data_IF_141983321880
#
_entry.id   IF_141983321880
#
_cell.length_a   1.000
_cell.length_b   1.000
_cell.length_c   1.000
_cell.angle_alpha   90.00
_cell.angle_beta   90.00
_cell.angle_gamma   90.00
#
_symmetry.space_group_name_H-M   'P 1'
#
loop_
_entity.id
_entity.type
_entity.pdbx_description
1 polymer ?
#
# COMPACT_ATOMS: atom_id res chain seq x y z
N UNK A 1 -13.23 -30.71 1.63
CA UNK A 1 -13.23 -29.06 1.73
C UNK A 1 -11.35 -28.88 2.63
N UNK A 2 -10.92 -29.13 3.60
CA UNK A 2 -9.64 -28.79 3.97
C UNK A 2 -8.69 -28.08 3.05
N UNK A 3 -8.20 -29.49 2.64
CA UNK A 3 -7.54 -29.34 1.48
C UNK A 3 -7.25 -28.01 0.54
N UNK A 4 -8.66 -27.24 0.14
CA UNK A 4 -8.54 -26.41 -0.91
C UNK A 4 -8.44 -25.24 0.14
N UNK A 5 -8.08 -25.03 1.40
CA UNK A 5 -7.51 -24.02 2.02
C UNK A 5 -6.26 -23.86 2.70
N UNK A 6 -5.99 -24.99 2.50
CA UNK A 6 -3.90 -25.17 2.21
C UNK A 6 -3.43 -24.08 1.64
N UNK A 7 -3.47 -24.01 0.50
CA UNK A 7 -3.10 -22.57 -0.61
C UNK A 7 -3.26 -21.12 -0.01
N UNK A 8 -4.21 -21.06 0.68
CA UNK A 8 -4.62 -19.60 1.62
C UNK A 8 -3.19 -19.65 3.10
N UNK A 9 -3.14 -20.67 3.44
CA UNK A 9 -2.91 -20.89 5.05
C UNK A 9 -1.55 -20.75 4.47
N UNK A 10 -0.91 -21.45 3.85
CA UNK A 10 0.47 -21.07 2.79
C UNK A 10 1.02 -19.46 2.01
N UNK A 11 -0.26 -18.77 2.08
CA UNK A 11 -0.15 -17.50 1.44
C UNK A 11 -0.09 -17.46 -0.14
N UNK A 12 -0.49 -18.54 -0.63
CA UNK A 12 0.09 -19.29 -2.09
C UNK A 12 -1.38 -18.72 -3.11
N UNK A 13 -3.10 -18.00 -2.56
CA UNK A 13 -3.57 -17.16 -3.19
C UNK A 13 -3.73 -16.78 -4.51
N UNK A 14 -2.58 -15.69 -4.48
CA UNK A 14 -1.91 -15.32 -5.96
C UNK A 14 -0.96 -16.29 -6.78
N UNK A 15 -0.67 -17.29 -6.03
CA UNK A 15 0.03 -18.17 -7.27
C UNK A 15 -0.69 -18.75 -8.35
N UNK A 16 -2.02 -18.69 -8.26
CA UNK A 16 -2.58 -19.55 -9.41
C UNK A 16 -3.33 -20.69 -8.81
N UNK A 17 -3.07 -20.78 -7.74
CA UNK A 17 -3.45 -22.16 -7.23
C UNK A 17 -4.90 -21.91 -6.97
N UNK A 18 -5.73 -22.65 -7.30
CA UNK A 18 -7.43 -22.47 -7.05
C UNK A 18 -7.55 -23.08 -5.71
N UNK A 19 -7.68 -21.96 -4.28
CA UNK A 19 -8.12 -22.61 -3.13
C UNK A 19 -9.54 -21.71 -2.81
N UNK A 20 -10.11 -22.46 -1.56
CA UNK A 20 -11.22 -21.69 -1.01
C UNK A 20 -10.63 -20.18 -0.67
N UNK A 21 -11.01 -19.46 -0.73
CA UNK A 21 -10.65 -17.95 0.66
C UNK A 21 -10.76 -18.02 1.96
N UNK A 22 -10.00 -18.58 2.78
CA UNK A 22 -10.75 -18.45 3.98
C UNK A 22 -10.22 -16.92 4.85
N UNK A 23 -9.42 -16.13 4.34
CA UNK A 23 -9.60 -14.33 4.68
C UNK A 23 -8.81 -13.89 3.38
N UNK A 24 -10.33 -12.94 2.91
CA UNK A 24 -10.20 -12.11 2.10
C UNK A 24 -9.02 -11.40 1.56
N UNK A 25 -8.48 -11.05 2.55
CA UNK A 25 -7.32 -10.03 2.32
C UNK A 25 -6.20 -10.56 2.57
N UNK A 26 -5.43 -11.66 2.61
CA UNK A 26 -4.30 -12.40 2.83
C UNK A 26 -3.84 -12.28 0.82
N UNK A 27 -5.08 -12.52 0.34
CA UNK A 27 -3.96 -11.71 -1.09
C UNK A 27 -3.18 -10.96 -1.54
N UNK A 28 -3.41 -9.92 -0.47
CA UNK A 28 -1.96 -8.97 -0.92
C UNK A 28 -1.06 -9.27 -0.72
N UNK A 29 -1.12 -9.72 0.90
CA UNK A 29 0.19 -10.64 1.43
C UNK A 29 1.27 -11.52 0.13
N UNK A 30 0.17 -12.37 -0.11
CA UNK A 30 0.37 -13.49 -1.23
C UNK A 30 1.37 -12.88 -2.49
N UNK A 31 0.85 -11.96 -2.83
CA UNK A 31 1.19 -11.09 -4.41
C UNK A 31 2.15 -10.64 -3.85
N UNK A 32 2.36 -10.05 -3.04
CA UNK A 32 3.47 -9.30 -1.96
C UNK A 32 4.46 -10.09 -1.71
N UNK A 33 4.45 -11.16 -1.15
CA UNK A 33 5.81 -12.37 -1.25
C UNK A 33 6.28 -12.55 -2.66
N UNK A 34 5.12 -13.04 -3.28
CA UNK A 34 5.83 -13.55 -5.08
C UNK A 34 6.40 -12.30 -5.27
N UNK A 35 5.81 -10.87 -5.18
CA UNK A 35 6.91 -10.22 -6.11
C UNK A 35 7.90 -9.70 -5.16
N UNK A 36 7.94 -9.68 -3.96
CA UNK A 36 9.48 -9.45 -3.34
C UNK A 36 10.63 -10.69 -3.86
N UNK A 37 10.09 -11.59 -3.96
CA UNK A 37 10.90 -12.95 -4.44
C UNK A 37 11.94 -12.65 -6.18
N UNK A 38 10.93 -11.93 -6.69
CA UNK A 38 11.91 -11.35 -8.07
C UNK A 38 12.35 -9.85 -7.89
N UNK A 39 11.53 -9.12 -6.97
CA UNK A 39 12.53 -7.63 -6.90
C UNK A 39 13.72 -7.89 -5.35
N UNK A 40 13.56 -8.95 -4.90
CA UNK A 40 15.00 -8.44 -3.49
C UNK A 40 16.20 -9.29 -4.46
N UNK A 41 16.34 -10.27 -5.14
CA UNK A 41 17.36 -10.74 -5.88
C UNK A 41 17.79 -9.36 -6.49
N UNK A 42 17.10 -8.70 -6.86
CA UNK A 42 17.57 -8.11 -8.17
C UNK A 42 17.90 -6.40 -7.72
N UNK A 43 17.31 -6.04 -6.23
CA UNK A 43 17.81 -4.80 -5.64
C UNK A 43 18.57 -5.24 -4.91
N UNK A 44 19.00 -6.28 -3.94
CA UNK A 44 20.38 -6.86 -3.71
C UNK A 44 21.25 -6.68 -4.68
N UNK A 45 21.47 -7.54 -6.05
CA UNK A 45 22.79 -7.46 -6.75
C UNK A 45 22.83 -5.92 -7.81
N UNK A 46 21.75 -5.57 -8.08
CA UNK A 46 21.91 -3.96 -8.44
C UNK A 46 21.29 -2.77 -8.38
N UNK A 47 21.19 -2.61 -7.14
CA UNK A 47 20.53 -1.76 -6.35
C UNK A 47 20.47 -0.55 -7.31
N UNK A 48 21.65 0.40 -7.62
CA UNK A 48 21.46 1.32 -8.22
C UNK A 48 20.61 1.60 -9.56
N UNK A 49 20.81 0.49 -10.52
CA UNK A 49 20.21 0.21 -12.09
C UNK A 49 18.79 0.05 -11.26
N UNK A 50 18.93 -0.89 -10.24
CA UNK A 50 17.30 -0.86 -10.12
C UNK A 50 16.01 -0.08 -9.37
N UNK A 51 16.92 1.27 -8.78
CA UNK A 51 16.20 1.91 -7.69
C UNK A 51 15.63 3.20 -8.77
N UNK A 52 17.19 3.52 -9.80
CA UNK A 52 17.07 4.60 -10.54
C UNK A 52 15.99 4.31 -11.74
N UNK A 53 16.19 3.19 -12.60
CA UNK A 53 15.67 3.06 -13.78
C UNK A 53 14.37 1.58 -13.77
N UNK A 54 14.85 0.72 -13.29
CA UNK A 54 13.56 -0.23 -13.19
C UNK A 54 12.67 -0.07 -12.64
N UNK A 55 12.57 0.44 -11.02
CA UNK A 55 11.63 0.54 -10.54
C UNK A 55 10.62 2.13 -10.56
N UNK A 56 11.13 2.82 -11.19
CA UNK A 56 10.05 4.55 -11.85
C UNK A 56 9.59 3.74 -13.32
N UNK A 57 10.49 2.97 -14.06
CA UNK A 57 9.71 2.26 -15.47
C UNK A 57 8.58 1.77 -15.08
N UNK A 58 9.06 0.56 -14.01
CA UNK A 58 8.08 -0.86 -14.09
C UNK A 58 6.52 -0.19 -13.58
N UNK A 59 6.74 0.76 -12.16
CA UNK A 59 5.99 1.18 -11.92
C UNK A 59 4.82 2.30 -12.56
N UNK A 60 5.49 3.08 -13.46
CA UNK A 60 5.04 3.89 -14.20
C UNK A 60 3.79 3.16 -15.46
N UNK A 61 4.48 2.14 -16.20
CA UNK A 61 3.83 1.34 -17.02
C UNK A 61 2.98 0.64 -17.02
N UNK A 62 3.14 -0.52 -15.25
CA UNK A 62 2.22 -1.06 -14.96
C UNK A 62 1.20 0.06 -14.17
N UNK A 63 1.10 1.25 -13.48
CA UNK A 63 0.12 2.18 -13.16
C UNK A 63 -0.56 2.52 -14.40
N UNK A 64 0.01 2.91 -15.56
CA UNK A 64 -0.70 3.42 -16.86
C UNK A 64 -1.53 2.55 -17.52
N UNK A 65 -0.87 0.84 -17.34
CA UNK A 65 -1.45 -0.09 -17.78
C UNK A 65 -3.08 0.05 -17.15
N UNK A 66 -2.60 -0.34 -15.49
CA UNK A 66 -4.25 0.03 -14.93
C UNK A 66 -4.91 0.53 -15.38
N UNK A 67 -4.65 2.37 -15.47
CA UNK A 67 -5.23 3.43 -15.57
C UNK A 67 -6.14 3.28 -16.90
N UNK A 68 -5.47 2.28 -18.41
CA UNK A 68 -6.19 2.57 -19.59
C UNK A 68 -7.21 1.31 -19.31
N UNK A 69 -7.34 0.10 -18.63
CA UNK A 69 -7.18 -0.56 -18.91
C UNK A 69 -8.74 -1.18 -17.93
N UNK A 70 -8.44 -2.25 -16.92
CA UNK A 70 -9.51 -2.69 -15.55
C UNK A 70 -9.52 -1.42 -14.78
N UNK A 71 -8.63 -0.60 -14.65
CA UNK A 71 -8.36 0.07 -13.12
C UNK A 71 -7.81 -1.02 -12.25
N UNK A 72 -7.82 -0.38 -10.98
CA UNK A 72 -7.31 -1.37 -9.88
C UNK A 72 -8.27 -2.22 -9.48
N UNK A 73 -9.14 -2.68 -10.04
CA UNK A 73 -10.34 -3.65 -9.48
C UNK A 73 -10.32 -4.78 -9.94
N UNK A 74 -10.66 -5.82 -9.54
CA UNK A 74 -10.34 -7.85 -9.95
C UNK A 74 -8.86 -7.98 -9.73
N UNK A 75 -8.51 -8.17 -8.63
CA UNK A 75 -7.58 -7.76 -8.21
C UNK A 75 -7.09 -9.82 -8.83
N UNK A 76 -8.04 -10.64 -8.70
CA UNK A 76 -7.58 -12.09 -8.88
C UNK A 76 -8.10 -12.61 -10.84
N UNK A 77 -8.30 -11.31 -11.40
CA UNK A 77 -8.15 -11.74 -12.78
C UNK A 77 -6.80 -11.77 -13.18
N UNK A 78 -6.75 -12.88 -14.08
CA UNK A 78 -5.28 -13.00 -15.09
C UNK A 78 -5.44 -12.05 -16.33
N UNK A 79 -4.06 -11.89 -16.13
CA UNK A 79 -3.18 -10.97 -18.20
C UNK A 79 -2.49 -12.23 -17.56
N UNK A 80 -2.48 -13.14 -18.64
CA UNK A 80 -1.71 -14.29 -19.26
C UNK A 80 -1.66 -14.99 -17.97
N UNK A 81 -0.51 -15.13 -17.51
CA UNK A 81 0.17 -15.84 -16.16
C UNK A 81 0.05 -15.22 -15.10
N UNK A 82 0.10 -13.73 -15.03
CA UNK A 82 -0.08 -12.57 -13.70
C UNK A 82 -1.16 -12.49 -13.37
N UNK A 83 -1.57 -12.16 -11.86
CA UNK A 83 -3.03 -11.77 -11.78
C UNK A 83 -2.81 -10.48 -11.42
N UNK A 84 -3.52 -9.58 -11.22
CA UNK A 84 -3.47 -8.28 -11.44
C UNK A 84 -3.19 -8.03 -9.91
N UNK A 85 -3.62 -8.97 -8.90
CA UNK A 85 -2.99 -8.59 -7.59
C UNK A 85 -1.69 -8.46 -7.61
N UNK A 86 -0.57 -9.76 -8.47
CA UNK A 86 0.21 -9.47 -8.80
C UNK A 86 0.70 -8.04 -8.77
N UNK A 87 0.63 -7.56 -10.08
CA UNK A 87 0.86 -6.17 -10.52
C UNK A 87 0.52 -5.19 -9.70
N UNK A 88 -0.36 -5.26 -9.01
CA UNK A 88 -0.94 -4.14 -7.89
C UNK A 88 0.59 -3.78 -7.16
N UNK A 89 0.93 -5.48 -6.62
CA UNK A 89 1.94 -5.94 -5.56
C UNK A 89 3.61 -4.85 -5.84
N UNK A 90 3.85 -4.95 -7.62
CA UNK A 90 4.66 -4.55 -7.99
C UNK A 90 5.13 -3.28 -7.98
N UNK A 91 3.64 -2.72 -8.62
CA UNK A 91 3.72 -1.16 -8.03
C UNK A 91 3.70 -0.77 -6.97
N UNK A 92 3.35 -1.31 -6.16
CA UNK A 92 3.51 -1.05 -4.64
C UNK A 92 4.77 -1.09 -4.03
N UNK A 93 5.64 -1.89 -4.21
CA UNK A 93 6.98 -2.29 -3.81
C UNK A 93 7.69 -1.19 -4.73
N UNK A 94 7.83 -1.39 -5.73
CA UNK A 94 8.66 0.01 -6.93
C UNK A 94 8.26 1.31 -6.12
N UNK A 95 7.61 1.56 -6.25
CA UNK A 95 6.80 2.90 -5.53
C UNK A 95 7.69 2.76 -3.90
N UNK A 96 7.85 2.11 -3.38
CA UNK A 96 8.35 1.92 -2.11
C UNK A 96 10.07 2.11 -2.43
N UNK A 97 10.55 1.13 -3.08
CA UNK A 97 12.04 1.60 -3.99
C UNK A 97 12.08 3.36 -4.18
N UNK A 98 11.03 3.77 -4.69
CA UNK A 98 11.52 5.28 -4.94
C UNK A 98 10.96 6.12 -3.79
N UNK A 99 10.18 5.79 -2.80
CA UNK A 99 10.27 6.58 -1.82
C UNK A 99 11.66 6.10 -0.56
N UNK A 100 11.85 5.21 -0.66
CA UNK A 100 13.75 4.80 0.16
C UNK A 100 14.29 6.09 -0.54
N UNK A 101 14.66 6.30 -1.90
CA UNK A 101 15.48 6.39 -2.38
C UNK A 101 15.34 8.20 -2.79
N UNK A 102 14.38 8.46 -2.49
CA UNK A 102 13.11 9.81 -2.11
C UNK A 102 14.22 10.40 -0.84
N UNK A 103 13.67 9.79 0.09
CA UNK A 103 13.64 9.68 1.91
C UNK A 103 15.20 10.02 2.00
N UNK A 104 16.14 9.30 1.20
CA UNK A 104 17.60 9.32 1.71
C UNK A 104 18.22 10.44 0.91
N UNK A 105 17.91 10.67 0.08
CA UNK A 105 18.47 11.99 -0.78
C UNK A 105 17.92 13.53 0.18
N UNK A 106 16.24 13.53 0.91
CA UNK A 106 16.18 14.24 1.83
C UNK A 106 16.77 14.31 2.85
N UNK A 107 17.20 12.96 3.84
CA UNK A 107 18.32 13.15 4.78
C UNK A 107 19.69 13.57 4.51
N UNK A 108 20.30 13.26 3.75
CA UNK A 108 21.53 14.17 3.44
C UNK A 108 21.49 15.61 3.47
N UNK A 109 20.32 16.21 3.18
CA UNK A 109 20.37 17.77 3.19
C UNK A 109 19.94 18.41 4.58
N UNK A 110 20.72 19.63 4.62
CA UNK A 110 20.38 20.38 6.17
C UNK A 110 19.69 21.28 5.54
N UNK A 111 17.96 21.41 6.02
CA UNK A 111 17.10 22.79 5.53
C UNK A 111 17.31 23.78 6.73
N UNK A 112 17.30 24.50 6.24
CA UNK A 112 16.76 25.73 7.15
C UNK A 112 15.50 25.72 7.72
N UNK A 113 15.26 26.01 8.99
CA UNK A 113 13.65 26.04 10.01
C UNK A 113 12.90 26.42 8.91
N UNK A 114 12.99 27.41 8.55
CA UNK A 114 11.72 27.99 7.27
C UNK A 114 11.59 26.89 6.22
N UNK A 115 12.61 26.09 5.52
CA UNK A 115 12.29 24.86 4.79
C UNK A 115 11.45 23.72 5.52
N UNK A 116 12.09 23.78 6.41
CA UNK A 116 11.58 22.15 7.74
C UNK A 116 9.95 22.34 7.87
N UNK A 117 9.68 23.83 8.24
CA UNK A 117 8.03 23.78 8.06
C UNK A 117 7.10 23.95 7.29
N UNK A 118 7.81 24.77 5.83
CA UNK A 118 7.33 24.36 4.34
C UNK A 118 7.00 22.90 4.20
N UNK A 119 8.13 21.91 4.65
CA UNK A 119 8.26 20.88 4.20
C UNK A 119 6.78 20.13 5.40
N UNK A 120 6.73 20.61 6.22
CA UNK A 120 5.96 20.38 7.22
C UNK A 120 4.51 20.38 6.71
N UNK A 121 4.22 21.97 6.28
CA UNK A 121 2.56 22.14 5.62
C UNK A 121 2.62 21.55 4.47
N UNK A 122 3.45 21.59 3.48
CA UNK A 122 3.25 20.71 2.34
C UNK A 122 2.88 18.81 2.79
N UNK A 123 3.25 18.02 3.39
CA UNK A 123 3.38 17.08 3.94
C UNK A 123 2.05 16.94 4.93
N UNK A 124 1.53 17.70 5.55
CA UNK A 124 -0.18 17.72 5.96
C UNK A 124 -1.10 17.87 4.62
N UNK A 125 -0.80 18.79 4.03
CA UNK A 125 -1.60 19.01 2.50
C UNK A 125 -1.55 17.36 1.77
N UNK A 126 -0.64 17.21 1.12
CA UNK A 126 -0.59 15.95 0.76
C UNK A 126 -1.37 15.07 1.05
N UNK A 127 -1.44 14.68 2.77
CA UNK A 127 -2.18 13.39 2.96
C UNK A 127 -3.15 14.11 3.22
N UNK A 128 -3.88 15.07 3.57
CA UNK A 128 -5.21 15.99 3.12
C UNK A 128 -5.75 15.37 1.38
N UNK A 129 -5.16 15.91 0.67
CA UNK A 129 -5.03 15.76 -0.85
C UNK A 129 -5.37 14.08 -1.17
N UNK A 130 -4.35 13.36 -0.36
CA UNK A 130 -4.88 12.23 -0.44
C UNK A 130 -5.91 11.47 -0.22
N UNK A 131 -6.27 11.76 0.83
CA UNK A 131 -7.25 11.01 1.72
C UNK A 131 -8.62 11.45 0.93
N UNK A 132 -8.85 13.35 0.57
CA UNK A 132 -9.84 13.34 -0.58
C UNK A 132 -9.99 12.54 -2.00
N UNK A 133 -8.83 12.30 -2.65
CA UNK A 133 -8.93 11.38 -4.09
C UNK A 133 -9.80 10.59 -3.56
N UNK A 134 -9.18 9.28 -1.87
CA UNK A 134 -9.37 8.16 -2.12
C UNK A 134 -10.96 8.46 -2.04
N UNK A 135 -11.22 9.03 -1.28
CA UNK A 135 -12.40 9.72 -0.87
C UNK A 135 -13.30 9.70 -2.59
N UNK A 136 -12.92 10.18 -3.38
CA UNK A 136 -13.66 10.84 -5.27
C UNK A 136 -13.69 9.32 -5.51
N UNK A 137 -12.89 8.54 -5.19
CA UNK A 137 -12.17 6.99 -5.92
C UNK A 137 -12.05 7.32 -7.55
N UNK A 138 -12.17 6.33 -8.29
CA UNK A 138 -12.32 6.09 -9.73
C UNK A 138 -10.34 5.80 -10.15
N UNK A 139 -10.08 5.40 -11.41
CA UNK A 139 -9.33 5.02 -12.01
C UNK A 139 -7.81 5.95 -11.73
N UNK A 140 -8.46 7.48 -12.38
CA UNK A 140 -7.61 8.77 -12.43
C UNK A 140 -7.40 8.77 -11.28
N UNK A 141 -8.21 8.82 -10.11
CA UNK A 141 -8.07 9.50 -8.42
C UNK A 141 -6.69 8.68 -7.81
N UNK A 142 -6.63 6.76 -8.06
CA UNK A 142 -5.81 5.91 -7.63
C UNK A 142 -4.79 6.25 -8.39
N UNK A 143 -4.42 6.13 -9.51
CA UNK A 143 -3.32 6.77 -9.97
C UNK A 143 -2.56 7.88 -9.43
N UNK A 144 -3.02 9.21 -9.75
CA UNK A 144 -2.44 10.48 -8.77
C UNK A 144 -2.60 10.36 -7.29
N UNK A 145 -3.14 9.42 -6.74
CA UNK A 145 -2.69 9.43 -5.38
C UNK A 145 -1.78 8.38 -4.70
N UNK A 146 -1.19 7.44 -5.61
CA UNK A 146 0.04 6.42 -5.66
C UNK A 146 1.42 8.08 -5.70
N UNK A 147 1.13 8.79 -6.41
CA UNK A 147 2.33 9.74 -6.63
C UNK A 147 2.12 10.70 -5.37
N UNK A 148 0.77 10.99 -5.07
CA UNK A 148 1.04 11.88 -3.56
C UNK A 148 1.38 11.29 -2.39
N UNK A 149 0.84 10.25 -2.40
CA UNK A 149 1.70 9.25 -1.60
C UNK A 149 2.94 9.03 -1.54
N UNK A 150 3.88 8.83 -2.61
CA UNK A 150 5.17 8.72 -2.70
C UNK A 150 5.82 10.01 -2.10
N UNK A 151 5.33 11.44 -2.40
CA UNK A 151 5.79 12.25 -1.89
C UNK A 151 5.62 12.03 -0.56
N UNK A 152 4.33 12.46 -0.13
CA UNK A 152 4.15 12.59 1.36
C UNK A 152 4.70 11.44 2.02
N UNK A 153 4.60 10.09 1.97
CA UNK A 153 5.93 9.24 2.57
C UNK A 153 7.44 9.57 2.90
N UNK A 154 7.53 9.95 1.47
CA UNK A 154 9.46 10.31 1.42
C UNK A 154 9.99 11.59 2.38
N UNK A 155 8.49 12.73 2.72
CA UNK A 155 8.58 13.69 3.74
C UNK A 155 9.07 13.39 4.57
N UNK A 156 7.93 12.09 4.62
CA UNK A 156 7.70 11.84 6.53
C UNK A 156 9.17 10.65 6.81
N UNK A 157 9.99 10.01 5.68
CA UNK A 157 10.59 8.73 6.19
C UNK A 157 12.09 9.69 6.08
N UNK A 158 11.62 10.70 6.01
CA UNK A 158 12.98 11.61 5.91
C UNK A 158 13.35 12.04 7.54
N UNK A 159 12.40 12.06 8.19
CA UNK A 159 12.51 13.31 9.74
C UNK A 159 12.61 14.49 9.19
N UNK A 160 12.70 15.02 8.15
CA UNK A 160 13.02 16.54 7.85
C UNK A 160 12.19 17.45 8.11
N UNK A 161 10.77 17.02 8.39
CA UNK A 161 9.59 18.02 8.75
C UNK A 161 9.83 18.51 9.82
N UNK A 162 8.94 19.69 10.29
CA UNK A 162 8.64 20.20 11.61
C UNK A 162 7.58 19.25 12.26
N UNK A 163 6.91 18.93 11.84
CA UNK A 163 5.81 18.18 11.94
C UNK A 163 6.16 16.56 12.71
N UNK A 164 7.47 15.63 11.63
CA UNK A 164 7.96 13.97 11.90
C UNK A 164 8.14 14.24 13.14
N UNK A 165 8.64 14.99 14.21
CA UNK A 165 8.96 14.65 16.05
C UNK A 165 7.68 14.67 16.38
N UNK A 166 6.07 14.60 15.82
CA UNK A 166 4.68 14.66 16.42
C UNK A 166 4.85 13.02 16.11
N UNK A 167 4.87 12.40 15.39
CA UNK A 167 4.61 11.21 15.22
C UNK A 167 5.75 9.93 15.76
N UNK A 168 6.84 10.33 16.18
CA UNK A 168 7.75 9.88 16.70
C UNK A 168 7.61 9.70 18.12
N UNK A 169 6.41 9.18 18.79
CA UNK A 169 5.67 8.70 20.11
C UNK A 169 5.53 7.21 20.46
N UNK A 170 5.28 6.95 20.88
CA UNK A 170 4.97 5.38 21.84
C UNK A 170 3.37 4.93 20.76
N UNK A 171 2.28 5.89 21.27
CA UNK A 171 1.24 5.81 20.52
C UNK A 171 1.33 5.22 19.00
N UNK A 172 2.34 6.05 18.48
CA UNK A 172 1.90 5.55 16.89
C UNK A 172 3.45 4.61 16.52
N UNK A 173 4.01 4.08 17.70
CA UNK A 173 4.77 3.04 17.37
C UNK A 173 4.15 2.03 17.48
N UNK A 174 3.17 1.74 18.60
CA UNK A 174 2.38 0.68 19.04
C UNK A 174 0.84 0.56 17.95
N UNK A 175 0.42 1.96 17.47
CA UNK A 175 -0.48 1.36 15.94
C UNK A 175 0.99 0.79 15.20
N UNK A 176 1.69 1.46 14.57
CA UNK A 176 2.88 0.40 13.25
C UNK A 176 2.62 -0.73 13.56
N UNK A 177 2.93 -1.37 15.20
CA UNK A 177 3.09 -2.57 15.42
C UNK A 177 1.25 -3.65 15.27
N UNK A 178 0.65 -3.07 15.50
CA UNK A 178 -0.47 -3.23 15.33
C UNK A 178 -1.39 -3.06 13.96
N UNK A 179 -0.77 -2.91 13.27
CA UNK A 179 -1.19 -2.10 11.92
C UNK A 179 -1.67 -3.87 11.03
N UNK A 180 -0.74 -4.50 10.67
CA UNK A 180 -0.90 -6.23 10.52
C UNK A 180 -2.05 -6.80 11.13
N UNK A 181 -2.18 -6.90 12.45
CA UNK A 181 -3.23 -7.22 13.07
C UNK A 181 -4.56 -6.51 12.79
N UNK A 182 -4.49 -5.20 12.67
CA UNK A 182 -6.41 -4.59 12.34
C UNK A 182 -6.46 -4.98 11.10
N UNK A 183 -5.29 -4.93 10.05
CA UNK A 183 -5.39 -5.26 8.76
C UNK A 183 -6.05 -6.45 8.12
N UNK A 184 -5.47 -7.49 8.72
CA UNK A 184 -6.29 -8.81 8.88
C UNK A 184 -7.42 -8.95 10.01
N UNK A 185 -7.45 -8.38 10.77
CA UNK A 185 -8.92 -8.45 11.61
C UNK A 185 -10.31 -8.01 11.13
N UNK A 186 -10.00 -6.76 10.26
CA UNK A 186 -11.25 -6.30 9.13
C UNK A 186 -11.86 -6.61 8.70
N UNK A 187 -11.68 -8.05 7.94
CA UNK A 187 -12.45 -8.60 7.29
C UNK A 187 -13.27 -9.50 7.85
N UNK A 188 -12.83 -10.23 9.04
CA UNK A 188 -13.51 -11.09 10.04
C UNK A 188 -14.82 -9.86 10.70
N UNK A 189 -13.89 -8.95 11.27
CA UNK A 189 -15.29 -7.43 11.80
C UNK A 189 -16.00 -7.20 11.14
N UNK A 190 -15.63 -7.23 9.86
CA UNK A 190 -17.13 -6.88 8.84
C UNK A 190 -18.23 -7.73 8.55
N UNK A 191 -17.41 -9.05 8.30
CA UNK A 191 -18.63 -10.33 8.35
C UNK A 191 -19.21 -10.23 9.68
N UNK A 192 -18.54 -10.36 10.51
CA UNK A 192 -19.40 -10.37 12.00
C UNK A 192 -20.34 -9.12 12.72
N UNK A 193 -19.95 -7.87 12.10
CA UNK A 193 -20.73 -7.37 12.23
C UNK A 193 -22.11 -7.02 11.05
N UNK A 194 -21.88 -7.32 9.77
CA UNK A 194 -23.21 -7.42 8.60
C UNK A 194 -23.83 -9.06 9.02
N UNK A 195 -22.75 -9.70 9.72
CA UNK A 195 -24.31 -10.92 10.46
C UNK A 195 -25.02 -10.85 11.82
N UNK A 196 -24.69 -10.13 12.23
CA UNK A 196 -25.47 -9.21 13.62
C UNK A 196 -26.18 -7.67 13.41
N UNK A 197 -26.09 -7.16 12.13
CA UNK A 197 -26.95 -6.16 11.85
C UNK A 197 -26.82 -5.70 10.48
N UNK A 198 -28.04 -6.84 9.93
CA UNK A 198 -27.82 -7.09 8.30
C UNK A 198 -28.51 -5.44 7.28
N UNK A 199 -29.09 -4.67 8.02
CA UNK A 199 -29.57 -3.29 7.41
C UNK A 199 -28.98 -2.25 8.26
N UNK A 200 -27.30 -2.66 8.74
CA UNK A 200 -26.57 -1.09 8.86
C UNK A 200 -25.87 -0.46 7.75
N UNK A 201 -26.62 0.91 7.97
CA UNK A 201 -25.11 1.47 6.73
C UNK A 201 -23.73 1.69 7.02
N UNK A 202 -23.18 1.67 5.57
CA UNK A 202 -22.14 1.38 6.16
C UNK A 202 -20.90 2.23 7.28
N UNK A 203 -21.70 3.80 7.70
CA UNK A 203 -20.93 4.76 8.66
C UNK A 203 -21.47 3.92 10.07
N UNK A 204 -22.35 3.43 9.99
CA UNK A 204 -22.83 3.32 11.10
C UNK A 204 -22.24 1.93 11.72
N UNK A 205 -22.01 0.68 10.55
CA UNK A 205 -20.81 -0.17 10.68
C UNK A 205 -19.78 0.22 11.23
N UNK A 206 -18.73 1.48 10.57
CA UNK A 206 -17.68 1.72 10.93
C UNK A 206 -17.78 2.06 12.73
N UNK A 207 -18.73 2.90 13.13
CA UNK A 207 -18.68 3.69 14.29
C UNK A 207 -19.12 2.06 15.43
N UNK A 208 -19.23 0.78 15.31
CA UNK A 208 -19.68 -0.22 15.84
C UNK A 208 -18.49 -0.82 15.77
N UNK A 209 -17.56 -0.51 14.51
CA UNK A 209 -16.15 -1.31 14.88
C UNK A 209 -15.15 -0.64 15.83
N UNK A 210 -15.11 0.76 15.86
CA UNK A 210 -14.21 1.73 16.25
C UNK A 210 -14.68 2.27 17.52
N UNK A 211 -16.10 2.06 18.05
CA UNK A 211 -15.93 2.37 19.43
C UNK A 211 -16.07 1.29 20.00
#
# INVERSE_FOLDING_TARGET
>A
AIVKMIPNFLLLSMSGVQGTQVVMITWYISAMLIAMLVIYPLLRKYKDTYTLIIAPVTALLISGYFYNTVGYNGFTKFEGVITHGILRAFVGLNIGCLVYMFAEYLKKKEFRPSVKRLLGIAELLLYLLAIFMMHEGGKTCVFYNNILLLFAISITASKQSAISGAFDNKVSKFLGEMSLFIYLCQSPARATVRYIFPDVSYWTGFAYIVG
#
